data_IF_203541477778
#
_entry.id   IF_203541477778
#
_cell.length_a   1.000
_cell.length_b   1.000
_cell.length_c   1.000
_cell.angle_alpha   90.00
_cell.angle_beta   90.00
_cell.angle_gamma   90.00
#
_symmetry.space_group_name_H-M   'P 1'
#
loop_
_entity.id
_entity.type
_entity.pdbx_description
1 polymer ?
#
# COMPACT_ATOMS: atom_id res chain seq x y z
N UNK A 1 4.08 -27.68 31.95
CA UNK A 1 3.90 -27.09 31.08
C UNK A 1 4.28 -25.64 30.67
N UNK A 2 5.63 -25.77 30.02
CA UNK A 2 6.50 -24.99 29.44
C UNK A 2 6.92 -24.61 28.00
N UNK A 3 7.14 -25.68 27.78
CA UNK A 3 7.55 -25.97 26.44
C UNK A 3 6.69 -25.62 25.34
N UNK A 4 5.22 -25.79 25.69
CA UNK A 4 3.74 -25.37 25.14
C UNK A 4 3.95 -23.74 24.84
N UNK A 5 3.97 -23.28 26.04
CA UNK A 5 3.61 -21.60 26.13
C UNK A 5 5.21 -21.08 25.36
N UNK A 6 6.27 -21.92 25.26
CA UNK A 6 7.15 -20.98 24.50
C UNK A 6 7.12 -21.06 23.37
N UNK A 7 6.42 -22.05 22.58
CA UNK A 7 6.45 -22.51 21.01
C UNK A 7 4.99 -21.60 20.67
N UNK A 8 4.24 -21.56 21.23
CA UNK A 8 3.31 -20.41 21.09
C UNK A 8 3.39 -18.78 21.36
N UNK A 9 4.42 -18.36 21.95
CA UNK A 9 4.84 -17.08 22.02
C UNK A 9 5.99 -16.88 20.74
N UNK A 10 7.26 -17.66 20.83
CA UNK A 10 7.37 -16.94 19.43
C UNK A 10 6.89 -17.66 18.23
N UNK A 11 5.51 -18.62 18.34
CA UNK A 11 4.53 -18.20 16.80
C UNK A 11 3.94 -17.47 16.84
N UNK A 12 3.41 -16.73 17.89
CA UNK A 12 2.25 -15.50 17.73
C UNK A 12 3.21 -14.29 18.03
N UNK A 13 4.54 -14.16 18.47
CA UNK A 13 4.85 -12.81 18.53
C UNK A 13 6.23 -12.09 17.09
N UNK A 14 5.59 -12.95 15.76
CA UNK A 14 6.23 -12.57 14.98
C UNK A 14 6.19 -11.33 14.47
N UNK A 15 6.93 -10.61 13.15
CA UNK A 15 6.69 -8.76 13.26
C UNK A 15 5.79 -9.16 12.26
N UNK A 16 5.28 -10.06 11.44
CA UNK A 16 3.66 -10.20 10.91
C UNK A 16 3.21 -11.47 11.31
N UNK A 17 2.07 -11.86 11.26
CA UNK A 17 1.04 -12.05 11.76
C UNK A 17 0.35 -13.29 10.84
N UNK A 18 1.04 -14.16 10.38
CA UNK A 18 0.74 -15.60 9.64
C UNK A 18 -0.33 -16.40 9.93
N UNK A 19 -1.37 -16.72 9.40
CA UNK A 19 -2.30 -17.66 9.62
C UNK A 19 -1.73 -19.06 10.22
N UNK A 20 -2.28 -19.82 11.05
CA UNK A 20 -1.77 -21.22 11.56
C UNK A 20 -1.39 -22.13 10.25
N UNK A 21 -2.72 -22.64 9.78
CA UNK A 21 -3.03 -23.52 8.28
C UNK A 21 -1.83 -22.86 7.31
N UNK A 22 -1.46 -21.87 7.17
CA UNK A 22 -0.29 -21.36 5.99
C UNK A 22 1.11 -21.48 6.71
N UNK A 23 1.09 -21.49 8.30
CA UNK A 23 2.30 -21.71 8.88
C UNK A 23 2.83 -23.00 8.44
N UNK A 24 1.82 -24.22 8.86
CA UNK A 24 1.79 -25.66 8.98
C UNK A 24 1.72 -25.96 7.76
N UNK A 25 1.59 -25.70 6.36
CA UNK A 25 1.79 -25.93 5.16
C UNK A 25 3.25 -25.47 5.15
N UNK A 26 3.27 -24.56 5.44
CA UNK A 26 5.02 -23.97 4.95
C UNK A 26 6.20 -24.65 6.03
N UNK A 27 6.00 -25.23 6.98
CA UNK A 27 7.22 -25.85 7.77
C UNK A 27 6.75 -27.46 7.15
N UNK A 28 5.78 -27.88 6.18
CA UNK A 28 5.42 -29.18 5.81
C UNK A 28 6.64 -28.84 4.73
N UNK A 29 6.09 -28.31 3.94
CA UNK A 29 6.79 -27.62 3.02
C UNK A 29 8.78 -27.96 2.67
N UNK A 30 9.09 -27.07 3.55
CA UNK A 30 10.28 -26.84 4.08
C UNK A 30 10.75 -28.84 4.64
N UNK A 31 10.11 -29.16 5.42
CA UNK A 31 10.68 -30.91 5.39
C UNK A 31 11.00 -31.26 4.43
N UNK A 32 9.27 -31.40 3.63
CA UNK A 32 9.27 -31.88 1.90
C UNK A 32 10.49 -31.51 1.30
N UNK A 33 10.81 -30.35 1.13
CA UNK A 33 11.97 -29.47 0.25
C UNK A 33 13.48 -29.97 0.45
N UNK A 34 13.57 -30.29 1.82
CA UNK A 34 15.11 -30.96 2.69
C UNK A 34 14.78 -32.64 2.31
N UNK A 35 13.87 -33.19 2.45
CA UNK A 35 14.09 -34.52 2.00
C UNK A 35 14.41 -34.70 0.70
N UNK A 36 13.55 -34.02 -0.32
CA UNK A 36 13.89 -34.14 -1.62
C UNK A 36 14.96 -33.86 -1.93
N UNK A 37 15.67 -32.62 -1.92
CA UNK A 37 16.64 -32.55 -1.79
C UNK A 37 17.56 -33.52 -1.94
N UNK A 38 17.78 -34.28 -0.38
CA UNK A 38 18.55 -35.06 -0.18
C UNK A 38 18.64 -36.06 -1.05
N UNK A 39 17.65 -36.72 -1.71
CA UNK A 39 16.97 -37.93 -2.16
C UNK A 39 17.19 -38.18 -4.15
N UNK A 40 17.23 -36.56 -4.41
CA UNK A 40 17.18 -36.23 -5.82
C UNK A 40 19.07 -35.66 -6.04
N UNK A 41 19.66 -35.17 -4.66
CA UNK A 41 20.80 -34.37 -5.41
C UNK A 41 21.29 -33.36 -5.38
N UNK A 42 20.28 -32.61 -5.83
CA UNK A 42 19.76 -30.80 -6.10
C UNK A 42 18.69 -30.90 -5.73
N UNK A 43 18.35 -29.53 -5.89
CA UNK A 43 16.71 -28.25 -5.64
C UNK A 43 15.47 -29.12 -5.97
N UNK A 44 14.34 -29.26 -5.26
CA UNK A 44 13.45 -29.85 -5.56
C UNK A 44 12.74 -28.89 -6.08
N UNK A 45 11.85 -29.01 -7.48
CA UNK A 45 11.30 -27.93 -7.80
C UNK A 45 9.89 -27.75 -7.13
N UNK A 46 9.19 -27.04 -7.12
CA UNK A 46 7.90 -26.44 -6.53
C UNK A 46 6.89 -27.65 -6.53
N UNK A 47 6.53 -28.13 -8.26
CA UNK A 47 5.68 -29.14 -8.63
C UNK A 47 6.37 -30.74 -7.60
N UNK A 48 7.26 -30.84 -7.01
CA UNK A 48 7.88 -32.09 -6.84
C UNK A 48 7.55 -32.05 -5.18
N UNK A 49 7.67 -30.83 -4.77
CA UNK A 49 7.25 -30.50 -3.29
C UNK A 49 5.75 -30.23 -3.17
N UNK A 50 4.79 -29.82 -4.21
CA UNK A 50 3.55 -30.02 -4.09
C UNK A 50 2.57 -31.17 -4.36
N UNK A 51 3.22 -31.96 -5.16
CA UNK A 51 3.16 -33.76 -5.29
C UNK A 51 3.25 -34.59 -4.15
N UNK A 52 4.70 -34.45 -3.27
CA UNK A 52 4.56 -35.24 -1.69
C UNK A 52 3.79 -34.34 -0.50
N UNK A 53 3.64 -32.97 -0.56
CA UNK A 53 2.81 -32.53 0.06
C UNK A 53 1.43 -32.64 -0.03
N UNK A 54 1.06 -32.96 -1.13
CA UNK A 54 -0.58 -33.42 -1.70
C UNK A 54 -1.42 -31.81 -1.61
N UNK A 55 -0.50 -30.64 -1.21
CA UNK A 55 -1.02 -29.57 -1.41
C UNK A 55 -1.15 -28.55 -3.10
N UNK A 56 -1.80 -27.57 -3.07
CA UNK A 56 -1.61 -27.08 -4.58
C UNK A 56 -0.44 -26.32 -4.36
N UNK A 57 0.05 -26.05 -5.61
CA UNK A 57 1.66 -25.68 -5.88
C UNK A 57 0.98 -24.05 -5.33
N UNK A 58 0.19 -23.05 -5.92
CA UNK A 58 0.25 -21.76 -5.41
C UNK A 58 -0.15 -21.86 -3.92
N UNK A 59 -0.77 -23.15 -2.73
CA UNK A 59 -0.46 -22.69 -1.40
C UNK A 59 0.75 -23.34 -1.31
N UNK A 60 0.95 -23.97 -2.02
CA UNK A 60 2.87 -24.23 -1.30
C UNK A 60 3.92 -22.51 -1.48
N UNK A 61 3.51 -21.89 -2.55
CA UNK A 61 4.30 -21.00 -2.76
C UNK A 61 3.76 -19.50 -1.55
N UNK A 62 2.76 -19.65 -1.51
CA UNK A 62 2.12 -18.32 -0.91
C UNK A 62 2.43 -18.76 0.79
N UNK A 63 2.33 -20.67 0.65
CA UNK A 63 2.65 -20.56 2.40
C UNK A 63 4.61 -20.17 2.52
N UNK A 64 5.26 -20.21 1.47
CA UNK A 64 6.84 -20.20 2.11
C UNK A 64 7.24 -18.98 2.05
N UNK A 65 6.09 -17.75 0.78
CA UNK A 65 6.50 -16.43 1.35
C UNK A 65 6.29 -15.77 2.15
N UNK A 66 4.81 -16.25 3.05
CA UNK A 66 4.21 -16.19 3.75
C UNK A 66 5.14 -16.23 5.54
N UNK A 67 6.18 -17.47 5.44
CA UNK A 67 6.96 -17.23 6.61
C UNK A 67 8.44 -16.84 6.50
N UNK A 68 8.41 -15.91 5.75
CA UNK A 68 9.74 -15.25 4.79
C UNK A 68 9.67 -13.91 6.09
N UNK A 69 11.19 -13.78 6.60
CA UNK A 69 11.45 -12.86 7.05
C UNK A 69 11.54 -11.61 7.12
N UNK A 70 10.49 -10.25 7.34
CA UNK A 70 10.96 -8.95 6.33
C UNK A 70 12.93 -8.47 6.80
N UNK A 71 13.19 -7.67 6.26
CA UNK A 71 14.73 -7.42 6.01
C UNK A 71 14.31 -6.14 6.85
N UNK A 72 14.80 -5.49 7.27
CA UNK A 72 15.57 -4.45 8.19
C UNK A 72 15.93 -3.12 7.04
N UNK A 73 14.98 -1.88 7.47
CA UNK A 73 15.12 -0.70 6.30
C UNK A 73 16.63 -0.54 6.74
N UNK A 74 17.60 -0.31 7.91
CA UNK A 74 18.63 -0.37 8.33
C UNK A 74 19.85 -1.15 8.00
N UNK A 75 19.78 -2.06 6.91
CA UNK A 75 20.21 -2.75 6.70
C UNK A 75 21.69 -2.16 5.58
N UNK A 76 22.82 -2.38 5.50
CA UNK A 76 23.58 -1.33 4.63
C UNK A 76 23.43 -2.57 3.51
N UNK A 77 22.88 -1.75 2.18
CA UNK A 77 23.43 -2.70 0.73
C UNK A 77 24.52 -2.08 -0.04
N UNK A 78 25.45 -1.35 0.68
CA UNK A 78 26.66 -0.90 0.15
C UNK A 78 27.58 -0.28 1.55
N UNK A 79 28.62 -0.42 1.92
CA UNK A 79 29.46 -0.25 2.85
C UNK A 79 30.87 0.26 1.78
N UNK A 80 31.02 1.11 1.73
CA UNK A 80 32.53 1.76 1.86
C UNK A 80 33.10 2.74 2.67
N UNK A 81 33.91 2.88 3.00
CA UNK A 81 34.64 3.18 4.22
C UNK A 81 33.86 4.98 4.65
N UNK A 82 33.23 5.64 4.08
CA UNK A 82 32.55 7.06 4.53
C UNK A 82 31.33 6.91 4.69
N UNK A 83 30.24 6.51 3.81
CA UNK A 83 28.94 6.32 3.82
C UNK A 83 28.55 5.19 3.46
N UNK A 84 27.72 4.85 4.53
CA UNK A 84 26.88 3.66 3.92
C UNK A 84 25.59 4.06 3.68
N UNK A 85 24.91 3.12 2.82
CA UNK A 85 23.43 2.95 1.92
C UNK A 85 22.91 1.89 2.45
N UNK A 86 22.02 2.48 3.25
CA UNK A 86 20.86 1.23 3.63
C UNK A 86 19.34 1.20 2.65
N UNK A 87 19.16 -0.09 2.81
CA UNK A 87 17.93 -0.23 2.06
C UNK A 87 17.04 0.47 2.00
N UNK A 88 16.39 1.68 3.62
CA UNK A 88 15.72 2.97 3.54
C UNK A 88 16.21 4.03 2.27
N UNK A 89 17.40 4.16 2.13
CA UNK A 89 17.46 4.95 1.02
C UNK A 89 17.48 4.98 -0.24
N UNK A 90 16.77 3.82 -0.61
CA UNK A 90 16.48 2.91 -2.39
C UNK A 90 15.05 3.16 -2.16
N UNK A 91 14.64 3.09 -0.90
CA UNK A 91 13.14 3.48 -0.87
C UNK A 91 12.33 4.45 -1.18
N UNK A 92 11.42 4.49 -2.61
CA UNK A 92 10.52 5.66 -3.04
C UNK A 92 9.14 5.67 -2.27
N UNK A 93 9.21 6.84 -1.84
CA UNK A 93 7.64 7.53 -1.49
C UNK A 93 7.07 7.24 -2.86
N UNK A 94 5.88 7.12 -3.31
CA UNK A 94 5.38 7.25 -4.10
C UNK A 94 3.95 8.17 -4.32
N UNK A 95 3.57 8.01 -2.68
CA UNK A 95 2.67 9.15 -2.02
C UNK A 95 2.84 10.48 -2.53
N UNK A 96 3.80 10.89 -1.40
CA UNK A 96 4.36 12.23 -1.09
C UNK A 96 5.38 12.39 -2.12
N UNK A 97 5.38 13.04 -3.21
CA UNK A 97 6.11 13.27 -4.56
C UNK A 97 6.25 14.94 -3.94
N UNK A 98 7.56 15.52 -4.87
CA UNK A 98 8.06 16.80 -5.00
C UNK A 98 6.52 17.51 -6.15
N UNK A 99 6.01 16.52 -7.12
CA UNK A 99 5.01 16.73 -7.76
C UNK A 99 3.70 17.34 -7.39
N UNK A 100 3.57 16.24 -6.39
CA UNK A 100 2.18 16.08 -5.71
C UNK A 100 2.34 17.58 -4.53
N UNK A 101 3.34 17.51 -4.51
CA UNK A 101 3.73 18.74 -3.27
C UNK A 101 3.42 20.20 -3.69
N UNK A 102 3.93 20.32 -5.14
CA UNK A 102 4.06 21.26 -5.85
C UNK A 102 2.65 21.45 -6.40
N UNK A 103 1.87 20.58 -6.61
CA UNK A 103 0.29 20.58 -7.35
C UNK A 103 -0.51 21.14 -6.58
N UNK A 104 -0.21 20.68 -5.18
CA UNK A 104 -1.31 21.31 -3.66
C UNK A 104 -1.00 22.68 -3.95
N UNK A 105 0.02 23.20 -3.92
CA UNK A 105 0.44 24.11 -3.80
C UNK A 105 -0.03 25.43 -4.76
N UNK A 106 0.23 24.73 -6.47
CA UNK A 106 -0.32 25.29 -6.66
C UNK A 106 -1.85 25.76 -7.34
N UNK A 107 -2.56 24.28 -6.73
CA UNK A 107 -4.14 24.57 -6.30
C UNK A 107 -4.64 24.97 -5.86
N UNK A 108 -3.96 25.47 -4.64
CA UNK A 108 -4.29 26.41 -3.18
C UNK A 108 -3.70 27.73 -4.04
N UNK A 109 -3.38 28.11 -4.76
CA UNK A 109 -3.25 28.91 -5.53
C UNK A 109 -3.92 29.80 -6.03
N UNK A 110 -4.35 28.65 -6.87
CA UNK A 110 -5.36 29.46 -8.11
C UNK A 110 -6.54 29.07 -7.26
N UNK A 111 -6.79 28.67 -6.31
CA UNK A 111 -8.11 28.46 -5.52
C UNK A 111 -8.35 29.74 -5.09
N UNK A 112 -7.35 30.51 -4.33
CA UNK A 112 -7.05 32.03 -3.89
C UNK A 112 -7.37 32.94 -4.37
N UNK A 113 -8.11 33.01 -5.48
CA UNK A 113 -8.02 34.04 -6.75
C UNK A 113 -9.30 33.81 -7.00
N UNK A 114 -10.46 32.67 -7.07
CA UNK A 114 -11.32 33.41 -6.76
C UNK A 114 -12.10 33.57 -6.05
N UNK A 115 -13.31 34.24 -6.86
CA UNK A 115 -14.42 35.03 -5.47
C UNK A 115 -14.77 34.09 -4.30
N UNK A 116 -15.16 34.99 -3.54
CA UNK A 116 -15.58 33.79 -1.90
C UNK A 116 -16.94 33.29 -2.44
N UNK A 117 -17.90 33.34 -3.71
CA UNK A 117 -18.94 32.93 -3.99
C UNK A 117 -18.33 31.66 -4.37
N UNK A 118 -17.80 31.89 -5.78
CA UNK A 118 -16.59 30.51 -6.46
C UNK A 118 -15.97 29.04 -5.37
N UNK A 119 -15.64 29.89 -4.24
CA UNK A 119 -14.43 29.24 -3.33
C UNK A 119 -15.84 28.35 -2.29
N UNK A 120 -16.80 29.12 -2.12
CA UNK A 120 -18.05 28.43 -1.48
C UNK A 120 -18.74 27.25 -2.22
N UNK A 121 -19.24 27.53 -3.26
CA UNK A 121 -19.82 26.74 -4.43
C UNK A 121 -18.98 25.24 -4.43
N UNK A 122 -17.51 25.68 -4.70
CA UNK A 122 -16.30 24.40 -4.89
C UNK A 122 -16.35 23.75 -3.47
N UNK A 123 -16.37 24.30 -2.73
CA UNK A 123 -15.95 23.45 -1.61
C UNK A 123 -17.22 22.68 -0.88
N UNK A 124 -18.47 23.13 -1.18
CA UNK A 124 -19.69 22.63 -1.06
C UNK A 124 -19.55 21.18 -1.75
N UNK A 125 -19.45 21.20 -2.79
CA UNK A 125 -19.32 20.12 -4.38
C UNK A 125 -18.12 19.14 -3.75
N UNK A 126 -17.09 19.29 -3.72
CA UNK A 126 -15.63 18.58 -4.13
C UNK A 126 -15.08 18.67 -1.91
N UNK A 127 -15.79 19.47 -1.21
CA UNK A 127 -15.30 18.77 0.03
C UNK A 127 -16.35 17.96 0.59
N UNK A 128 -17.50 18.93 0.29
CA UNK A 128 -18.82 17.98 1.22
C UNK A 128 -19.51 17.33 0.66
N UNK A 129 -19.04 16.87 -0.47
CA UNK A 129 -19.81 16.19 -1.90
C UNK A 129 -21.52 16.41 -1.76
N UNK A 130 -22.08 17.67 -1.70
CA UNK A 130 -22.98 18.42 -2.40
C UNK A 130 -23.22 18.02 -3.71
N UNK A 131 -24.50 18.01 -3.85
CA UNK A 131 -25.24 17.96 -5.33
C UNK A 131 -25.60 19.27 -5.90
N UNK A 132 -25.60 19.84 -7.01
CA UNK A 132 -25.49 21.42 -7.78
C UNK A 132 -26.88 21.51 -7.19
N UNK A 133 -27.82 20.96 -6.71
CA UNK A 133 -29.37 20.93 -6.38
C UNK A 133 -29.27 21.78 -5.06
N UNK A 134 -28.40 20.49 -4.26
CA UNK A 134 -28.74 20.65 -2.64
C UNK A 134 -27.98 21.86 -2.60
N UNK A 135 -26.75 22.52 -3.15
CA UNK A 135 -25.97 23.65 -3.54
C UNK A 135 -26.93 24.61 -3.76
N UNK A 136 -27.78 24.77 -4.78
CA UNK A 136 -28.34 26.12 -5.21
C UNK A 136 -29.66 26.46 -4.11
N UNK A 137 -29.85 24.75 -3.62
CA UNK A 137 -30.78 25.16 -2.31
C UNK A 137 -30.61 25.99 -1.09
N UNK A 138 -28.93 25.92 -0.39
CA UNK A 138 -28.37 26.49 0.70
C UNK A 138 -28.22 27.47 0.02
N UNK A 139 -27.67 28.02 -1.01
CA UNK A 139 -27.17 29.75 -1.77
C UNK A 139 -28.65 30.21 -2.00
N UNK A 140 -29.50 29.73 -2.39
CA UNK A 140 -30.73 30.39 -3.35
C UNK A 140 -30.51 30.99 -4.15
N UNK A 141 -30.35 29.86 -5.19
CA UNK A 141 -29.96 30.76 -6.54
C UNK A 141 -30.43 29.08 -7.50
N UNK A 142 -30.35 29.28 -8.57
CA UNK A 142 -31.31 27.96 -9.55
C UNK A 142 -29.91 27.27 -9.89
N UNK A 143 -29.83 25.65 -9.89
CA UNK A 143 -29.30 24.99 -10.11
C UNK A 143 -28.36 25.05 -11.80
N UNK A 144 -28.93 25.57 -12.45
CA UNK A 144 -28.29 26.31 -13.88
C UNK A 144 -26.96 27.36 -13.71
N UNK A 145 -27.85 28.33 -12.85
CA UNK A 145 -26.61 29.26 -11.82
C UNK A 145 -25.44 28.75 -11.57
N UNK A 146 -25.32 27.39 -10.09
CA UNK A 146 -24.34 26.98 -10.08
C UNK A 146 -24.07 26.35 -10.61
N UNK A 147 -24.14 25.61 -11.90
CA UNK A 147 -23.55 24.73 -12.46
C UNK A 147 -22.68 25.89 -13.78
N UNK A 148 -23.57 27.25 -13.88
CA UNK A 148 -21.85 27.64 -14.77
C UNK A 148 -21.20 28.98 -13.55
N UNK A 149 -21.13 29.17 -12.55
CA UNK A 149 -20.26 29.61 -11.52
C UNK A 149 -19.47 28.48 -11.69
N UNK A 150 -19.72 27.26 -11.26
CA UNK A 150 -18.52 25.89 -10.80
C UNK A 150 -18.12 25.78 -11.90
N UNK A 151 -18.78 25.80 -13.42
CA UNK A 151 -17.87 25.67 -14.46
C UNK A 151 -16.83 26.90 -14.91
N UNK A 152 -17.49 28.02 -14.45
CA UNK A 152 -16.41 29.18 -14.58
C UNK A 152 -15.34 29.46 -13.82
N UNK A 153 -15.43 28.80 -12.41
CA UNK A 153 -14.91 28.52 -11.22
C UNK A 153 -13.63 27.60 -12.10
N UNK A 154 -13.90 26.26 -12.40
CA UNK A 154 -13.25 25.59 -12.67
C UNK A 154 -12.24 25.80 -14.21
N UNK A 155 -12.75 26.31 -14.63
CA UNK A 155 -11.93 27.18 -15.57
C UNK A 155 -10.88 27.91 -15.27
N UNK A 156 -11.12 29.12 -14.41
CA UNK A 156 -10.39 29.97 -13.65
C UNK A 156 -8.90 29.23 -13.23
N UNK A 157 -9.50 28.15 -12.51
CA UNK A 157 -8.57 27.28 -11.71
C UNK A 157 -7.67 26.83 -12.72
N UNK A 158 -7.91 26.03 -13.63
CA UNK A 158 -7.43 24.98 -14.75
C UNK A 158 -6.34 26.16 -15.39
N UNK A 159 -7.08 27.25 -15.87
CA UNK A 159 -6.18 28.33 -16.28
C UNK A 159 -4.95 29.08 -15.52
N UNK A 160 -4.63 28.33 -14.39
CA UNK A 160 -3.81 28.91 -13.80
C UNK A 160 -2.61 27.62 -13.18
N UNK A 161 -3.05 26.30 -13.12
CA UNK A 161 -2.28 25.10 -13.40
C UNK A 161 -1.61 25.34 -14.54
#
# INVERSE_FOLDING_TARGET
MILGEMRRYVRDNNSVRVPRSLRDLAYKALQVKEKLAFLLGREPTVEEIAKETGAEKEEIINALDAITEPISLYEPVYSDTSDSVYILDQIKDSVNTDDSWVNTIALSQAIDKLEQREKRILAMRFFRGKTQTEVADEIGISQAQVSRIEKNALTKVRNRL
#
